data_IF_032747715365
#
_entry.id   IF_032747715365
#
_cell.length_a   1.000
_cell.length_b   1.000
_cell.length_c   1.000
_cell.angle_alpha   90.00
_cell.angle_beta   90.00
_cell.angle_gamma   90.00
#
_symmetry.space_group_name_H-M   'P 1'
#
loop_
_entity.id
_entity.type
_entity.pdbx_description
1 polymer ?
#
# COMPACT_ATOMS: atom_id res chain seq x y z
N UNK A 1 -21.95 -24.19 -14.76
CA UNK A 1 -21.90 -23.53 -13.90
C UNK A 1 -20.23 -23.47 -13.73
N UNK A 2 -19.70 -22.30 -14.07
CA UNK A 2 -18.32 -22.22 -13.53
C UNK A 2 -17.83 -22.00 -12.02
N UNK A 3 -17.67 -22.67 -11.47
CA UNK A 3 -17.53 -22.33 -10.14
C UNK A 3 -16.37 -21.14 -10.33
N UNK A 4 -16.46 -19.88 -10.05
CA UNK A 4 -15.39 -19.21 -9.91
C UNK A 4 -14.88 -19.35 -8.29
N UNK A 5 -13.83 -19.83 -8.10
CA UNK A 5 -12.93 -19.93 -7.05
C UNK A 5 -13.00 -18.14 -6.52
N UNK A 6 -13.51 -18.04 -5.23
CA UNK A 6 -13.53 -16.49 -4.84
C UNK A 6 -12.35 -16.39 -4.52
N UNK A 7 -11.58 -15.80 -5.09
CA UNK A 7 -10.33 -15.20 -4.54
C UNK A 7 -10.54 -14.79 -3.30
N UNK A 8 -9.75 -15.57 -1.92
CA UNK A 8 -9.80 -15.62 -0.65
C UNK A 8 -9.08 -13.82 -0.25
N UNK A 9 -9.57 -13.08 0.32
CA UNK A 9 -9.25 -11.78 0.86
C UNK A 9 -8.16 -12.33 1.76
N UNK A 10 -6.89 -11.47 1.58
CA UNK A 10 -6.30 -11.45 2.78
C UNK A 10 -6.71 -10.93 3.91
N UNK A 11 -6.83 -11.41 4.93
CA UNK A 11 -7.30 -10.97 6.27
C UNK A 11 -6.71 -9.71 7.20
N UNK A 12 -7.46 -8.83 7.55
CA UNK A 12 -6.50 -7.39 7.93
C UNK A 12 -5.46 -7.28 8.75
N UNK A 13 -5.59 -9.23 9.75
CA UNK A 13 -4.47 -8.74 11.20
C UNK A 13 -3.13 -9.58 10.05
N UNK A 14 -3.59 -10.74 8.64
CA UNK A 14 -2.79 -11.37 7.86
C UNK A 14 -2.07 -10.18 7.25
N UNK A 15 -2.57 -9.17 6.61
CA UNK A 15 -2.05 -8.31 5.98
C UNK A 15 -0.94 -7.56 6.99
N UNK A 16 -1.39 -6.74 8.17
CA UNK A 16 -0.31 -6.63 8.79
C UNK A 16 0.60 -7.42 9.08
N UNK A 17 0.48 -8.36 9.16
CA UNK A 17 1.84 -9.53 9.64
C UNK A 17 2.40 -9.24 8.65
N UNK A 18 2.10 -9.39 7.24
CA UNK A 18 2.61 -10.16 6.30
C UNK A 18 3.63 -8.85 5.75
N UNK A 19 3.03 -6.96 5.92
CA UNK A 19 3.97 -6.36 6.08
C UNK A 19 4.79 -5.58 6.73
N UNK A 20 4.68 -5.72 8.38
CA UNK A 20 5.62 -6.04 9.48
C UNK A 20 6.66 -6.86 9.03
N UNK A 21 6.89 -8.21 8.35
CA UNK A 21 7.71 -8.84 7.73
C UNK A 21 8.45 -8.38 6.56
N UNK A 22 7.93 -7.61 5.60
CA UNK A 22 8.25 -7.11 4.58
C UNK A 22 8.81 -5.46 5.31
N UNK A 23 8.79 -4.58 5.93
CA UNK A 23 9.61 -3.95 6.65
C UNK A 23 10.89 -3.79 6.44
N UNK A 24 11.89 -3.23 5.54
CA UNK A 24 13.24 -3.27 5.78
C UNK A 24 13.74 -3.97 4.74
N UNK A 25 12.81 -4.97 4.03
CA UNK A 25 13.38 -6.27 2.75
C UNK A 25 13.51 -5.46 1.46
N UNK A 26 14.11 -6.02 0.92
CA UNK A 26 14.59 -5.18 -0.62
C UNK A 26 13.49 -6.22 -1.62
N UNK A 27 12.55 -5.47 -2.31
CA UNK A 27 12.30 -6.39 -3.25
C UNK A 27 13.04 -6.46 -4.45
N UNK A 28 13.35 -7.64 -5.12
CA UNK A 28 13.54 -8.21 -6.09
C UNK A 28 13.04 -6.81 -7.97
N UNK A 29 13.91 -6.75 -8.34
CA UNK A 29 13.74 -5.92 -9.63
C UNK A 29 14.18 -6.98 -11.18
N UNK A 30 12.91 -6.74 -11.68
CA UNK A 30 13.49 -7.78 -12.97
C UNK A 30 14.37 -7.00 -13.83
N UNK A 31 15.07 -7.73 -14.42
CA UNK A 31 16.47 -7.30 -15.19
C UNK A 31 16.16 -7.60 -16.51
N UNK A 32 16.30 -6.01 -17.12
CA UNK A 32 16.50 -6.41 -18.44
C UNK A 32 18.32 -6.20 -19.03
N UNK A 33 18.44 -7.22 -19.69
CA UNK A 33 19.69 -6.92 -20.89
C UNK A 33 19.87 -6.98 -22.14
N UNK A 34 19.53 -5.10 -22.38
CA UNK A 34 19.34 -4.88 -23.75
C UNK A 34 20.65 -5.40 -24.79
N UNK A 35 20.13 -5.28 -26.30
CA UNK A 35 21.98 -5.65 -26.69
C UNK A 35 22.89 -4.71 -26.59
N UNK A 36 23.04 -3.77 -26.18
CA UNK A 36 23.79 -2.45 -25.74
C UNK A 36 24.66 -3.03 -24.68
N UNK A 37 24.18 -4.37 -23.66
CA UNK A 37 25.03 -4.56 -22.59
C UNK A 37 24.78 -3.96 -21.50
N UNK A 38 23.90 -3.01 -21.22
CA UNK A 38 23.88 -2.47 -20.08
C UNK A 38 22.42 -3.27 -19.19
N UNK A 39 22.74 -3.45 -18.25
CA UNK A 39 21.69 -3.78 -17.64
C UNK A 39 20.88 -3.20 -16.45
N UNK A 40 19.86 -3.15 -16.84
CA UNK A 40 18.74 -1.76 -16.47
C UNK A 40 17.40 -2.34 -15.91
N UNK A 41 17.33 -2.51 -14.63
CA UNK A 41 16.49 -2.54 -13.74
C UNK A 41 14.69 -2.35 -14.36
N UNK A 42 14.02 -3.36 -15.10
CA UNK A 42 12.86 -3.54 -15.28
C UNK A 42 11.57 -2.58 -14.45
N UNK A 43 10.79 -4.02 -13.90
CA UNK A 43 9.84 -4.04 -12.48
C UNK A 43 9.83 -4.58 -11.60
N UNK A 44 9.35 -4.16 -10.48
CA UNK A 44 9.53 -4.72 -9.18
C UNK A 44 8.57 -6.07 -9.45
N UNK A 45 9.32 -7.35 -8.75
CA UNK A 45 8.85 -8.32 -8.63
C UNK A 45 7.90 -8.27 -6.93
N UNK A 46 6.79 -8.30 -7.23
CA UNK A 46 5.39 -8.47 -6.44
C UNK A 46 5.31 -10.30 -6.02
N UNK A 47 5.34 -10.12 -4.69
CA UNK A 47 4.55 -11.62 -4.47
C UNK A 47 2.94 -11.47 -4.96
N UNK A 48 2.45 -12.79 -3.94
CA UNK A 48 0.82 -12.91 -4.74
C UNK A 48 0.11 -12.53 -3.18
N UNK A 49 1.07 -12.34 -2.05
CA UNK A 49 0.37 -11.67 -1.22
C UNK A 49 -0.37 -10.36 -0.90
N UNK A 50 0.83 -9.24 -1.66
CA UNK A 50 0.74 -8.21 -2.04
C UNK A 50 -0.38 -7.71 -2.84
N UNK A 51 -0.38 -8.45 -4.25
CA UNK A 51 -1.19 -8.72 -5.06
C UNK A 51 -2.45 -8.73 -4.70
N UNK A 52 -3.04 -9.86 -3.92
CA UNK A 52 -4.34 -10.32 -3.18
C UNK A 52 -4.47 -8.94 -2.28
N UNK A 53 -3.57 -8.77 -1.47
CA UNK A 53 -3.67 -7.36 -0.79
C UNK A 53 -4.27 -6.32 -1.32
N UNK A 54 -3.55 -5.59 -2.40
CA UNK A 54 -3.81 -4.56 -2.80
C UNK A 54 -5.91 -4.53 -4.06
N UNK A 55 -5.94 -6.06 -4.41
CA UNK A 55 -7.31 -6.09 -5.06
C UNK A 55 -7.96 -6.07 -4.32
N UNK A 56 -8.01 -6.97 -2.89
CA UNK A 56 -8.72 -7.06 -2.17
C UNK A 56 -9.28 -5.46 -1.14
N UNK A 57 -7.94 -4.66 -1.52
CA UNK A 57 -8.31 -3.03 -0.54
C UNK A 57 -8.96 -2.44 -1.42
N UNK A 58 -8.35 -2.18 -2.87
CA UNK A 58 -9.42 -1.09 -3.66
C UNK A 58 -10.99 -1.64 -3.99
N UNK A 59 -11.07 -3.22 -3.66
CA UNK A 59 -12.69 -3.67 -3.29
C UNK A 59 -13.15 -3.27 -2.21
N UNK A 60 -12.57 -3.03 -0.83
CA UNK A 60 -13.05 -2.62 0.15
C UNK A 60 -13.51 -1.67 0.25
N UNK A 61 -14.41 -1.43 1.50
CA UNK A 61 -15.17 0.09 2.11
C UNK A 61 -13.89 0.62 2.80
N UNK A 62 -12.58 0.75 2.79
CA UNK A 62 -11.73 1.05 3.34
C UNK A 62 -10.89 2.06 2.66
N UNK A 63 -10.72 1.70 1.05
CA UNK A 63 -10.85 2.29 0.03
C UNK A 63 -11.30 3.91 -0.65
N UNK A 64 -10.38 4.79 -0.07
CA UNK A 64 -11.07 6.10 -0.41
C UNK A 64 -10.97 6.50 -1.94
N UNK A 65 -11.88 6.32 -3.04
CA UNK A 65 -11.96 6.76 -4.04
C UNK A 65 -11.56 8.44 -4.07
N UNK A 66 -11.82 9.24 -2.93
CA UNK A 66 -11.34 10.85 -3.08
C UNK A 66 -9.88 10.80 -2.25
N UNK A 67 -9.58 10.22 -1.98
CA UNK A 67 -8.36 10.18 -0.95
C UNK A 67 -7.33 11.51 -1.55
N UNK A 68 -7.39 11.86 -2.38
CA UNK A 68 -6.58 13.07 -2.72
C UNK A 68 -7.39 14.47 -2.47
N UNK A 69 -8.80 14.63 -1.58
CA UNK A 69 -9.76 15.83 -1.46
C UNK A 69 -9.29 15.48 0.16
N UNK A 70 -9.44 14.39 0.30
CA UNK A 70 -9.65 13.66 1.94
C UNK A 70 -8.21 14.26 2.38
N UNK A 71 -7.30 13.72 2.02
CA UNK A 71 -5.39 14.49 2.45
C UNK A 71 -6.12 15.83 2.56
N UNK A 72 -5.85 16.71 1.39
CA UNK A 72 -5.95 17.91 1.40
C UNK A 72 -6.75 18.49 2.60
N UNK A 73 -8.16 17.95 2.78
CA UNK A 73 -8.99 18.03 4.12
C UNK A 73 -8.71 18.05 5.17
N UNK A 74 -7.94 17.36 5.55
CA UNK A 74 -6.61 17.48 6.82
C UNK A 74 -5.18 18.16 6.83
N UNK A 75 -5.13 18.43 5.46
CA UNK A 75 -4.10 19.90 5.51
C UNK A 75 -2.88 18.67 4.75
N UNK A 76 -3.04 17.57 4.74
CA UNK A 76 -1.93 16.91 4.07
C UNK A 76 -1.75 16.95 2.74
N UNK A 77 -0.78 16.88 1.59
CA UNK A 77 -0.35 16.82 0.38
C UNK A 77 -0.54 15.91 0.15
N UNK A 78 -1.48 15.44 -1.25
CA UNK A 78 -1.48 13.83 -1.68
C UNK A 78 0.02 13.41 -2.58
N UNK A 79 1.04 13.66 -2.31
CA UNK A 79 2.32 12.78 -2.63
C UNK A 79 2.59 11.79 -1.92
N UNK A 80 3.21 10.64 -2.44
CA UNK A 80 3.94 9.75 -1.85
C UNK A 80 5.91 10.15 -1.16
N UNK A 81 5.91 10.21 0.33
CA UNK A 81 7.03 10.92 0.90
C UNK A 81 6.93 10.75 2.22
N UNK A 82 8.26 10.02 3.35
CA UNK A 82 8.28 9.79 4.50
C UNK A 82 7.35 11.21 4.98
N UNK A 83 7.99 12.32 4.45
CA UNK A 83 6.90 13.40 5.70
C UNK A 83 5.74 13.64 5.38
N UNK A 84 4.82 13.23 4.17
CA UNK A 84 3.43 12.94 4.44
C UNK A 84 2.88 11.60 5.27
N UNK A 85 3.50 10.92 5.32
CA UNK A 85 3.21 9.22 5.77
C UNK A 85 3.77 9.97 7.31
N UNK A 86 4.87 9.92 7.81
CA UNK A 86 4.57 10.85 9.17
C UNK A 86 3.25 11.84 9.51
N UNK A 87 3.30 12.63 8.53
CA UNK A 87 1.88 13.58 9.26
C UNK A 87 0.93 12.69 9.02
N UNK A 88 0.23 11.94 8.21
CA UNK A 88 -0.81 11.10 8.79
C UNK A 88 -0.98 9.98 9.74
N UNK A 89 -0.04 9.53 9.85
CA UNK A 89 0.83 9.27 11.39
C UNK A 89 0.54 9.61 12.65
N UNK A 90 0.74 10.98 12.34
CA UNK A 90 0.81 12.09 13.54
C UNK A 90 -0.96 12.72 14.00
N UNK A 91 -1.76 12.75 12.36
CA UNK A 91 -3.09 12.64 12.41
C UNK A 91 -3.62 12.11 13.21
N UNK A 92 -2.92 10.82 13.64
CA UNK A 92 -3.89 9.49 13.98
C UNK A 92 -5.40 8.95 14.31
N UNK A 93 -5.52 9.20 12.55
CA UNK A 93 -6.97 9.02 11.93
C UNK A 93 -7.65 8.61 10.56
N UNK A 94 -8.26 7.11 11.25
CA UNK A 94 -8.63 6.15 10.23
C UNK A 94 -8.54 6.59 8.48
N UNK A 95 -9.39 7.78 8.52
CA UNK A 95 -9.87 8.19 7.50
C UNK A 95 -8.67 8.73 6.33
N UNK A 96 -7.81 9.59 7.34
CA UNK A 96 -6.79 10.01 7.02
C UNK A 96 -5.57 8.78 6.33
N UNK A 97 -5.48 7.63 7.71
CA UNK A 97 -4.97 6.31 7.01
C UNK A 97 -5.20 5.81 5.82
N UNK A 98 -6.67 5.23 5.53
CA UNK A 98 -7.37 5.17 4.72
C UNK A 98 -6.55 5.18 3.05
N UNK A 99 -7.20 6.75 3.79
CA UNK A 99 -6.44 7.85 2.38
C UNK A 99 -5.17 7.62 1.63
N UNK A 100 -4.44 7.27 2.72
CA UNK A 100 -2.66 7.43 2.54
C UNK A 100 -2.85 6.27 1.53
N UNK A 101 -3.21 4.64 2.25
CA UNK A 101 -3.34 3.89 1.77
C UNK A 101 -3.69 3.47 0.16
N UNK A 102 -4.87 4.32 -0.39
CA UNK A 102 -5.33 4.45 -1.17
C UNK A 102 -4.61 5.17 -2.39
N UNK A 103 -4.13 6.11 -2.02
CA UNK A 103 -2.78 6.81 -2.63
C UNK A 103 -1.33 5.67 -2.67
N UNK A 104 -0.73 5.27 -1.96
CA UNK A 104 -0.23 4.24 -2.40
C UNK A 104 -0.12 3.02 -3.42
N UNK A 105 -1.96 2.63 -3.06
CA UNK A 105 -2.01 1.59 -3.84
C UNK A 105 -2.30 1.96 -5.80
N UNK A 106 -2.71 3.32 -5.94
CA UNK A 106 -2.91 3.50 -6.99
C UNK A 106 -1.95 4.61 -7.39
N UNK A 107 -0.70 4.73 -6.43
CA UNK A 107 0.90 4.85 -6.68
C UNK A 107 1.66 4.10 -7.76
N UNK A 108 1.64 2.86 -7.90
CA UNK A 108 1.83 1.55 -8.85
C UNK A 108 1.92 2.37 -10.26
N UNK A 109 0.76 2.24 -10.46
CA UNK A 109 0.40 2.64 -11.99
C UNK A 109 1.00 4.23 -12.60
N UNK A 110 1.08 5.30 -11.34
CA UNK A 110 1.72 6.06 -11.79
C UNK A 110 3.16 6.61 -11.43
N UNK A 111 3.82 5.73 -10.87
CA UNK A 111 5.24 5.74 -10.62
C UNK A 111 5.77 4.11 -10.06
N UNK A 112 5.92 3.24 -11.01
CA UNK A 112 6.88 1.94 -10.78
C UNK A 112 7.88 1.69 -9.47
N UNK A 113 7.80 0.94 -8.62
CA UNK A 113 8.26 0.65 -7.47
C UNK A 113 7.43 1.53 -6.13
N UNK A 114 6.42 1.56 -6.41
CA UNK A 114 5.43 2.85 -5.32
C UNK A 114 5.36 1.81 -4.28
N UNK A 115 4.79 0.43 -4.86
CA UNK A 115 4.45 -0.82 -3.74
C UNK A 115 5.64 -1.07 -3.32
N UNK A 116 6.91 -0.92 -3.83
CA UNK A 116 8.15 -1.94 -3.64
C UNK A 116 9.22 -0.70 -2.77
N UNK A 117 9.01 0.36 -2.47
CA UNK A 117 9.11 1.99 -1.89
C UNK A 117 8.47 1.55 -0.28
N UNK A 118 7.05 1.46 -0.53
CA UNK A 118 5.96 1.46 0.85
C UNK A 118 6.03 -0.07 1.33
N UNK A 119 6.34 -0.48 0.66
CA UNK A 119 6.47 -2.17 1.88
C UNK A 119 8.06 -2.26 2.58
N UNK A 120 9.53 -1.62 1.88
CA UNK A 120 10.64 -1.27 2.46
C UNK A 120 10.54 -0.07 3.81
N UNK A 121 10.27 0.91 3.18
CA UNK A 121 10.22 2.03 4.70
C UNK A 121 8.74 1.41 5.39
N UNK A 122 8.28 0.63 5.50
CA UNK A 122 6.98 0.26 6.01
C UNK A 122 5.94 1.05 6.07
N UNK A 123 5.50 1.62 5.65
CA UNK A 123 3.88 2.21 5.30
C UNK A 123 2.81 1.71 5.32
N UNK A 124 3.16 0.87 4.46
CA UNK A 124 1.97 -0.22 4.86
C UNK A 124 1.59 -0.54 6.12
N UNK A 125 2.55 -1.02 7.18
CA UNK A 125 2.34 -1.75 8.01
C UNK A 125 1.64 -0.33 8.91
N UNK A 126 2.60 0.30 8.98
CA UNK A 126 2.45 1.84 10.00
C UNK A 126 0.77 2.10 9.87
N UNK A 127 -0.08 2.37 8.78
CA UNK A 127 -0.88 2.88 8.15
C UNK A 127 -2.24 1.76 8.69
N UNK A 128 -1.79 0.75 7.92
CA UNK A 128 -2.67 -0.60 8.71
C UNK A 128 -3.13 -0.72 9.97
N UNK A 129 -1.97 -0.40 10.94
CA UNK A 129 -2.01 -0.46 12.43
C UNK A 129 -2.67 0.92 12.45
N UNK A 130 -2.30 1.91 12.12
CA UNK A 130 -3.12 3.01 12.11
C UNK A 130 -4.85 2.97 12.56
N UNK A 131 -5.03 2.37 11.11
CA UNK A 131 -6.78 2.22 10.50
C UNK A 131 -7.54 1.20 10.96
N UNK A 132 -6.36 0.27 12.27
CA UNK A 132 -7.21 -0.69 12.94
C UNK A 132 -7.19 -0.24 14.56
N UNK A 133 -6.58 0.72 14.86
CA UNK A 133 -6.43 1.32 16.35
C UNK A 133 -7.97 1.90 16.53
N UNK A 134 -8.47 2.47 15.37
CA UNK A 134 -9.81 3.53 15.66
C UNK A 134 -11.02 2.33 16.13
N UNK A 135 -11.14 1.47 15.24
CA UNK A 135 -11.76 0.23 15.01
C UNK A 135 -12.27 -0.21 16.90
N UNK A 136 -11.38 -0.04 17.64
CA UNK A 136 -11.14 -0.68 18.42
C UNK A 136 -11.56 0.61 20.05
N UNK A 137 -11.88 1.78 19.37
CA UNK A 137 -12.19 2.70 20.36
C UNK A 137 -14.02 3.13 20.05
N UNK A 138 -14.13 2.40 19.07
CA UNK A 138 -15.81 2.67 18.98
C UNK A 138 -17.04 1.24 19.48
N UNK A 139 -16.25 0.21 20.00
CA UNK A 139 -16.67 -1.28 20.50
C UNK A 139 -16.97 -0.33 21.88
#
# INVERSE_FOLDING_TARGET
>A
MVRTEGVSCLARQEAEKYFQQMTGKKVAWTISQPEDGLVRAGYPQYDQELLDFVRCFRDSPSYDQQYRKTLRHFHIKPKLNGVTVSQALLINNTRVANAMLSLIVDGEDLQRGTWARAMQEGYFYQLLKLAAEDEKVKG
#
